data_IF_161850317276
#
_entry.id   IF_161850317276
#
_cell.length_a   1.000
_cell.length_b   1.000
_cell.length_c   1.000
_cell.angle_alpha   90.00
_cell.angle_beta   90.00
_cell.angle_gamma   90.00
#
_symmetry.space_group_name_H-M   'P 1'
#
loop_
_entity.id
_entity.type
_entity.pdbx_description
1 polymer ?
#
# COMPACT_ATOMS: atom_id res chain seq x y z
N UNK A 1 8.04 10.89 -13.84
CA UNK A 1 7.80 10.08 -14.63
C UNK A 1 7.10 10.04 -15.67
N UNK A 2 7.44 9.51 -16.63
CA UNK A 2 6.99 9.71 -18.10
C UNK A 2 6.06 8.27 -18.10
N UNK A 3 5.22 8.81 -20.03
CA UNK A 3 4.31 7.61 -20.42
C UNK A 3 4.77 6.41 -20.07
N UNK A 4 5.95 6.22 -20.48
CA UNK A 4 6.48 4.65 -20.54
C UNK A 4 6.64 4.02 -19.25
N UNK A 5 6.62 4.63 -18.07
CA UNK A 5 6.51 3.94 -16.88
C UNK A 5 5.15 4.01 -16.54
N UNK A 6 4.62 4.39 -16.81
CA UNK A 6 3.02 4.61 -16.55
C UNK A 6 2.21 3.22 -17.15
N UNK A 7 2.50 3.12 -18.61
CA UNK A 7 2.30 2.03 -18.92
C UNK A 7 2.64 0.89 -18.68
N UNK A 8 4.00 0.92 -18.55
CA UNK A 8 4.89 -0.31 -18.55
C UNK A 8 4.27 -1.07 -16.76
N UNK A 9 4.02 0.27 -15.82
CA UNK A 9 3.70 -0.41 -14.45
C UNK A 9 1.86 -0.66 -14.51
N UNK A 10 1.12 0.08 -15.83
CA UNK A 10 -0.07 -0.94 -15.72
C UNK A 10 0.19 -2.02 -16.41
N UNK A 11 0.97 -2.46 -17.09
CA UNK A 11 0.79 -3.88 -17.32
C UNK A 11 1.37 -4.46 -16.67
N UNK A 12 2.52 -4.55 -15.65
CA UNK A 12 2.43 -5.24 -14.88
C UNK A 12 1.53 -5.60 -13.52
N UNK A 13 0.70 -4.46 -13.06
CA UNK A 13 0.21 -4.46 -12.42
C UNK A 13 -1.38 -5.56 -12.84
N UNK A 14 -1.89 -5.25 -14.53
CA UNK A 14 -2.85 -5.86 -14.59
C UNK A 14 -2.57 -7.39 -14.55
N UNK A 15 -1.02 -7.69 -15.40
CA UNK A 15 -0.30 -9.29 -15.05
C UNK A 15 -0.88 -9.88 -13.90
N UNK A 16 -0.25 -9.26 -12.92
CA UNK A 16 -0.05 -9.70 -11.71
C UNK A 16 -1.48 -9.96 -11.23
N UNK A 17 -2.73 -9.10 -11.24
CA UNK A 17 -3.75 -9.18 -10.81
C UNK A 17 -4.41 -10.48 -11.60
N UNK A 18 -4.14 -10.76 -12.79
CA UNK A 18 -4.35 -11.73 -14.01
C UNK A 18 -4.16 -13.19 -12.98
N UNK A 19 -2.86 -13.17 -12.77
CA UNK A 19 -2.58 -14.34 -12.43
C UNK A 19 -2.95 -14.80 -10.77
N UNK A 20 -3.20 -13.81 -10.46
CA UNK A 20 -3.70 -13.92 -8.94
C UNK A 20 -4.62 -14.72 -8.49
N UNK A 21 -5.96 -13.95 -9.85
CA UNK A 21 -7.41 -14.54 -10.07
C UNK A 21 -7.15 -15.89 -11.06
N UNK A 22 -6.57 -16.43 -11.61
CA UNK A 22 -6.08 -17.87 -11.98
C UNK A 22 -5.87 -18.54 -11.22
N UNK A 23 -5.10 -18.24 -9.98
CA UNK A 23 -4.83 -19.26 -8.82
C UNK A 23 -5.76 -19.26 -7.98
N UNK A 24 -7.05 -18.56 -7.94
CA UNK A 24 -8.33 -18.07 -7.32
C UNK A 24 -7.89 -17.31 -5.78
N UNK A 25 -6.86 -16.66 -6.06
CA UNK A 25 -6.36 -15.38 -4.89
C UNK A 25 -7.28 -14.56 -3.90
N UNK A 26 -8.21 -14.78 -4.08
CA UNK A 26 -9.48 -13.52 -4.31
C UNK A 26 -9.49 -13.27 -2.45
N UNK A 27 -9.13 -13.62 -1.77
CA UNK A 27 -9.03 -13.29 -0.69
C UNK A 27 -7.97 -12.40 -0.20
N UNK A 28 -6.61 -12.65 -0.66
CA UNK A 28 -5.31 -12.18 -0.37
C UNK A 28 -5.17 -10.97 -1.55
N UNK A 29 -6.01 -11.03 -2.40
CA UNK A 29 -5.90 -9.66 -2.87
C UNK A 29 -6.45 -8.42 -1.93
N UNK A 30 -8.12 -8.89 -1.14
CA UNK A 30 -8.31 -8.22 -0.62
C UNK A 30 -7.71 -7.67 0.60
N UNK A 31 -7.24 -8.65 1.62
CA UNK A 31 -5.98 -7.85 2.06
C UNK A 31 -4.86 -7.49 2.10
N UNK A 32 -4.28 -7.17 0.69
CA UNK A 32 -3.31 -6.53 0.01
C UNK A 32 -4.34 -4.90 -0.05
N UNK A 33 -5.27 -5.22 -0.83
CA UNK A 33 -5.98 -3.85 -1.10
C UNK A 33 -6.35 -3.24 0.61
N UNK A 34 -6.88 -3.70 1.47
CA UNK A 34 -6.77 -3.01 2.95
C UNK A 34 -5.19 -2.71 3.45
N UNK A 35 -4.30 -3.71 3.40
CA UNK A 35 -3.04 -3.18 4.35
C UNK A 35 -2.46 -2.01 3.37
N UNK A 36 -2.41 -2.20 1.93
CA UNK A 36 -1.77 -0.93 1.35
C UNK A 36 -2.43 0.42 1.74
N UNK A 37 -3.95 0.59 2.06
CA UNK A 37 -4.65 1.80 2.47
C UNK A 37 -4.25 1.92 4.11
N UNK A 38 -4.28 1.24 4.80
CA UNK A 38 -3.79 1.54 5.99
C UNK A 38 -2.25 1.81 5.86
N UNK A 39 -1.52 1.30 5.30
CA UNK A 39 0.16 1.93 5.42
C UNK A 39 -0.04 3.37 4.89
N UNK A 40 -0.61 3.72 3.85
CA UNK A 40 -1.17 5.05 3.85
C UNK A 40 -1.20 6.07 4.80
N UNK A 41 -2.53 5.49 5.22
CA UNK A 41 -3.18 6.09 6.77
C UNK A 41 -1.70 6.61 7.61
N UNK A 42 -1.19 5.42 8.02
CA UNK A 42 0.77 6.14 8.73
C UNK A 42 1.40 6.66 8.08
N UNK A 43 1.46 6.89 6.65
CA UNK A 43 2.26 7.59 5.84
C UNK A 43 1.95 8.90 5.99
N UNK A 44 0.77 9.23 6.17
CA UNK A 44 0.14 10.62 6.05
C UNK A 44 0.15 11.50 7.07
N UNK A 45 0.28 10.19 8.42
CA UNK A 45 0.30 10.71 9.56
C UNK A 45 1.30 11.07 10.14
N UNK A 46 2.37 10.85 9.94
CA UNK A 46 4.02 10.68 10.08
C UNK A 46 4.75 11.72 9.48
N UNK A 47 4.62 12.06 8.28
CA UNK A 47 5.06 12.65 6.99
C UNK A 47 4.59 13.82 6.93
N UNK A 48 5.17 15.08 6.48
CA UNK A 48 5.11 16.39 6.24
C UNK A 48 4.81 16.06 4.37
N UNK A 49 3.60 16.72 4.23
CA UNK A 49 3.73 16.92 2.83
C UNK A 49 3.70 18.87 2.12
N UNK A 50 3.75 19.03 0.84
CA UNK A 50 3.82 20.02 0.01
C UNK A 50 2.03 20.88 -0.30
N UNK A 51 1.38 19.54 -0.12
CA UNK A 51 0.09 19.44 -0.50
C UNK A 51 -1.11 19.54 0.65
N UNK A 52 -2.21 20.75 0.06
CA UNK A 52 -2.77 21.42 0.87
C UNK A 52 -3.90 20.75 0.87
N UNK A 53 -3.99 19.65 -0.04
CA UNK A 53 -5.41 18.67 0.33
C UNK A 53 -4.45 17.62 1.29
N UNK A 54 -3.72 16.87 0.95
CA UNK A 54 -2.71 16.09 2.01
C UNK A 54 -2.86 16.54 3.74
N UNK A 55 -2.63 17.64 3.61
CA UNK A 55 -2.59 18.56 4.91
C UNK A 55 -4.01 18.46 5.87
N UNK A 56 -4.84 19.00 4.82
CA UNK A 56 -6.41 19.01 5.26
C UNK A 56 -6.64 17.80 6.01
N UNK A 57 -6.24 16.81 4.94
CA UNK A 57 -6.65 15.32 5.22
C UNK A 57 -6.25 14.74 6.19
N UNK A 58 -5.01 15.30 6.64
CA UNK A 58 -3.98 15.23 7.70
C UNK A 58 -4.68 15.17 9.44
N UNK A 59 -4.98 16.50 8.85
CA UNK A 59 -5.76 17.46 10.12
C UNK A 59 -7.07 16.67 10.31
N UNK A 60 -7.60 16.35 9.53
CA UNK A 60 -9.13 15.67 9.82
C UNK A 60 -8.57 13.95 10.50
N UNK A 61 -7.70 13.23 10.78
CA UNK A 61 -7.19 12.57 10.95
C UNK A 61 -7.51 12.51 12.37
N UNK A 62 -7.80 11.55 13.03
CA UNK A 62 -7.75 11.56 14.72
C UNK A 62 -6.67 10.07 14.67
N UNK A 63 -6.19 10.30 15.74
CA UNK A 63 -5.24 8.72 16.34
C UNK A 63 -5.57 7.95 16.68
N UNK A 64 -6.80 8.03 17.30
CA UNK A 64 -7.72 7.10 18.17
C UNK A 64 -8.16 6.03 17.17
N UNK A 65 -9.28 7.03 16.64
CA UNK A 65 -9.94 6.14 15.60
C UNK A 65 -9.40 5.83 14.52
N UNK A 66 -8.18 6.20 14.35
CA UNK A 66 -6.90 5.59 13.06
C UNK A 66 -6.78 4.08 13.64
N UNK A 67 -6.48 4.15 15.23
CA UNK A 67 -5.64 2.67 15.60
C UNK A 67 -6.91 2.15 15.38
N UNK A 68 -8.12 2.71 16.22
CA UNK A 68 -9.04 1.32 16.37
C UNK A 68 -9.64 1.07 15.13
N UNK A 69 -9.64 1.65 13.85
CA UNK A 69 -10.11 1.31 12.63
C UNK A 69 -8.74 0.37 12.27
N UNK A 70 -7.79 0.07 12.34
CA UNK A 70 -6.32 -0.41 12.32
C UNK A 70 -6.15 -1.85 12.42
N UNK A 71 -6.87 -2.07 14.19
CA UNK A 71 -7.14 -3.26 14.54
C UNK A 71 -8.59 -3.96 14.13
N UNK A 72 -9.26 -3.20 13.75
CA UNK A 72 -10.43 -3.85 12.93
C UNK A 72 -10.27 -4.71 12.13
N UNK A 73 -9.73 -3.63 10.82
CA UNK A 73 -8.88 -4.16 9.43
C UNK A 73 -7.77 -5.18 9.70
N UNK A 74 -7.00 -5.34 10.58
CA UNK A 74 -5.83 -6.09 11.04
C UNK A 74 -6.61 -7.66 11.44
N UNK A 75 -7.84 -7.52 12.46
CA UNK A 75 -8.70 -8.50 12.52
C UNK A 75 -9.32 -9.23 11.57
N UNK A 76 -9.79 -8.15 10.91
CA UNK A 76 -10.54 -8.97 9.26
C UNK A 76 -9.66 -9.50 9.00
N UNK A 77 -8.32 -9.43 8.50
CA UNK A 77 -7.45 -9.53 7.41
C UNK A 77 -7.31 -11.08 7.90
N UNK A 78 -6.23 -11.33 9.46
CA UNK A 78 -6.38 -12.26 9.84
C UNK A 78 -7.09 -13.30 9.52
N UNK A 79 -8.60 -12.94 10.10
CA UNK A 79 -9.71 -14.20 9.74
C UNK A 79 -9.74 -14.41 7.97
N UNK A 80 -9.20 -13.58 7.31
CA UNK A 80 -9.29 -14.72 5.58
C UNK A 80 -8.05 -14.61 4.91
N UNK A 81 -6.92 -15.23 5.48
CA UNK A 81 -5.82 -15.42 5.81
C UNK A 81 -4.53 -15.55 6.54
N UNK A 82 -5.28 -15.89 7.82
CA UNK A 82 -4.48 -16.65 8.50
C UNK A 82 -2.95 -16.40 8.90
N UNK A 83 -2.38 -17.42 8.61
CA UNK A 83 -0.60 -16.77 8.86
C UNK A 83 0.18 -16.46 7.63
N UNK A 84 -0.40 -16.27 6.33
CA UNK A 84 -0.18 -15.22 5.55
C UNK A 84 -0.04 -13.88 5.87
N UNK A 85 -1.30 -13.51 6.60
CA UNK A 85 -1.65 -12.25 6.90
C UNK A 85 0.01 -11.28 7.54
N UNK A 86 0.45 -12.50 8.83
CA UNK A 86 1.73 -11.62 9.24
C UNK A 86 2.42 -11.51 8.18
N UNK A 87 3.21 -12.22 7.20
CA UNK A 87 3.93 -11.74 6.07
C UNK A 87 3.78 -10.61 5.11
N UNK A 88 2.25 -10.76 4.87
CA UNK A 88 1.90 -9.64 4.19
C UNK A 88 2.02 -8.49 5.03
N UNK A 89 1.86 -8.14 5.79
CA UNK A 89 1.81 -7.17 6.93
C UNK A 89 3.49 -6.58 7.17
N UNK A 90 3.99 -7.20 7.52
CA UNK A 90 5.39 -7.20 7.52
C UNK A 90 5.96 -6.65 6.27
N UNK A 91 5.87 -7.08 5.32
CA UNK A 91 6.06 -6.56 4.07
C UNK A 91 5.70 -5.49 3.23
N UNK A 92 4.64 -5.22 3.82
CA UNK A 92 3.70 -3.85 3.49
C UNK A 92 4.59 -2.41 4.38
N UNK A 93 4.76 -2.35 5.73
CA UNK A 93 5.52 -2.05 6.38
C UNK A 93 6.38 -1.16 5.50
N UNK A 94 7.37 -2.22 5.68
CA UNK A 94 8.92 -2.42 5.20
C UNK A 94 8.78 -1.86 3.40
N UNK A 95 8.16 -2.49 2.73
CA UNK A 95 8.03 -1.68 1.20
C UNK A 95 7.88 -0.49 1.15
N UNK A 96 6.25 -0.09 2.02
CA UNK A 96 5.80 1.08 2.14
C UNK A 96 6.36 2.23 2.62
N UNK A 97 7.98 1.87 3.89
CA UNK A 97 8.97 3.00 4.26
C UNK A 97 10.17 3.02 3.11
N UNK A 98 10.18 1.98 2.78
CA UNK A 98 11.45 2.05 1.66
C UNK A 98 11.14 3.42 0.42
N UNK A 99 9.91 2.85 0.15
CA UNK A 99 9.16 3.42 -1.07
C UNK A 99 9.06 4.93 -0.75
N UNK A 100 8.77 5.41 0.32
CA UNK A 100 8.43 6.81 0.86
C UNK A 100 9.96 7.42 1.19
N UNK A 101 10.79 6.81 1.68
CA UNK A 101 11.97 7.47 2.38
C UNK A 101 12.99 7.58 0.14
N UNK A 102 12.48 6.42 -0.18
CA UNK A 102 13.51 6.73 -1.68
C UNK A 102 12.40 7.96 -2.36
N UNK A 103 11.44 8.21 -2.68
CA UNK A 103 10.44 9.14 -3.30
C UNK A 103 10.95 10.92 -2.46
N UNK A 104 11.15 10.67 -1.06
CA UNK A 104 11.78 11.92 -0.32
C UNK A 104 13.05 12.25 -0.78
N UNK A 105 13.97 11.23 -1.18
CA UNK A 105 15.41 11.76 -1.38
C UNK A 105 15.24 12.02 -2.77
N UNK A 106 14.60 11.02 -3.68
CA UNK A 106 14.42 11.85 -5.42
C UNK A 106 13.69 12.81 -5.49
N UNK A 107 12.44 13.47 -5.11
CA UNK A 107 11.71 14.66 -5.06
C UNK A 107 12.38 15.68 -4.17
N UNK A 108 12.55 15.38 -3.55
CA UNK A 108 13.55 16.03 -1.63
C UNK A 108 11.20 16.90 -1.18
N UNK A 109 10.22 16.37 -1.66
CA UNK A 109 9.40 16.78 -1.32
C UNK A 109 8.18 15.89 -1.28
N UNK A 110 6.94 15.57 -0.57
CA UNK A 110 5.99 14.89 -0.54
C UNK A 110 4.97 15.19 -0.85
N UNK A 111 4.06 14.72 -2.07
CA UNK A 111 2.90 15.26 -2.43
C UNK A 111 1.47 14.03 -2.60
N UNK A 112 0.64 14.30 -3.29
CA UNK A 112 -0.35 13.36 -3.00
C UNK A 112 -0.16 12.39 -4.22
N UNK A 113 0.55 12.53 -5.09
CA UNK A 113 1.12 11.93 -5.67
C UNK A 113 1.92 10.85 -5.57
N UNK A 114 3.17 11.20 -4.43
CA UNK A 114 3.95 10.32 -3.96
C UNK A 114 3.10 9.15 -2.82
N UNK A 115 2.06 9.96 -2.89
CA UNK A 115 1.36 8.43 -1.70
C UNK A 115 0.36 7.46 -2.86
N UNK A 116 -0.06 8.08 -3.75
CA UNK A 116 -0.48 7.35 -5.09
C UNK A 116 0.22 6.19 -5.52
N UNK A 117 1.86 7.04 -5.89
CA UNK A 117 2.67 5.69 -6.25
C UNK A 117 3.06 5.19 -5.39
N UNK A 118 3.21 5.43 -4.42
CA UNK A 118 3.35 4.48 -3.03
C UNK A 118 2.89 3.34 -2.94
N UNK A 119 1.23 3.58 -2.96
CA UNK A 119 0.25 3.04 -3.43
C UNK A 119 0.30 1.95 -4.09
N UNK A 120 0.35 2.21 -5.25
CA UNK A 120 0.75 1.31 -6.83
C UNK A 120 1.98 0.29 -6.65
N UNK A 121 2.94 1.00 -6.12
CA UNK A 121 3.92 -0.23 -6.08
C UNK A 121 4.00 -0.86 -4.99
N UNK A 122 3.38 -0.56 -3.78
CA UNK A 122 3.77 -1.34 -2.61
C UNK A 122 2.38 -3.02 -2.78
N UNK A 123 1.52 -2.48 -3.66
CA UNK A 123 0.43 -3.22 -4.06
C UNK A 123 0.87 -4.54 -5.28
N UNK A 124 1.33 -3.55 -6.33
CA UNK A 124 2.38 -4.47 -6.77
C UNK A 124 4.03 -5.40 -6.35
N UNK A 125 4.27 -4.58 -5.77
CA UNK A 125 5.32 -5.86 -4.51
C UNK A 125 4.73 -6.89 -3.88
N UNK A 126 3.74 -6.92 -3.34
CA UNK A 126 2.53 -7.79 -2.93
C UNK A 126 1.92 -8.75 -3.38
N UNK A 127 1.73 -8.36 -4.65
CA UNK A 127 0.90 -9.21 -5.33
C UNK A 127 1.75 -9.98 -6.39
N UNK A 128 2.97 -9.60 -6.37
CA UNK A 128 4.14 -10.37 -6.77
C UNK A 128 4.85 -11.44 -6.35
N UNK A 129 5.02 -10.91 -4.73
CA UNK A 129 5.75 -11.83 -4.33
C UNK A 129 4.99 -12.86 -3.25
N UNK A 130 3.66 -12.34 -3.88
CA UNK A 130 2.49 -13.49 -2.96
C UNK A 130 2.36 -14.82 -4.10
N UNK A 131 2.47 -14.10 -5.64
CA UNK A 131 2.38 -15.46 -6.14
C UNK A 131 3.81 -16.10 -6.15
N UNK A 132 4.82 -15.93 -5.75
CA UNK A 132 6.09 -16.65 -6.11
C UNK A 132 6.10 -17.17 -4.72
N UNK A 133 5.31 -16.97 -3.67
CA UNK A 133 5.02 -17.68 -2.43
C UNK A 133 4.34 -18.56 -2.23
N UNK A 134 3.89 -19.07 -3.39
CA UNK A 134 2.80 -20.22 -3.91
C UNK A 134 3.41 -21.37 -4.90
#
# INVERSE_FOLDING_TARGET
>A
MGLLYTVSFLFLKLSSLTLVFLNNLFLELIVISILSRLSILYIIFFNDFRSTFVNSLKSSICFKYTIIASIIYCLFAILLTQISFFLLAMLTILTSYLFIDYLKRNLHFLNGDTLGMNLELNELVMLIFFHLAI
#
